data_IF_623940660056
#
_entry.id   IF_623940660056
#
_cell.length_a   1.000
_cell.length_b   1.000
_cell.length_c   1.000
_cell.angle_alpha   90.00
_cell.angle_beta   90.00
_cell.angle_gamma   90.00
#
_symmetry.space_group_name_H-M   'P 1'
#
loop_
_entity.id
_entity.type
_entity.pdbx_description
1 polymer ?
#
# COMPACT_ATOMS: atom_id res chain seq x y z
N UNK A 1 8.18 25.65 -9.13
CA UNK A 1 7.50 24.45 -8.92
C UNK A 1 6.21 24.95 -7.82
N UNK A 2 5.29 23.88 -7.47
CA UNK A 2 4.23 23.77 -6.52
C UNK A 2 4.52 23.32 -5.10
N UNK A 3 4.84 24.36 -4.16
CA UNK A 3 5.54 23.95 -2.89
C UNK A 3 3.78 23.22 -2.21
N UNK A 4 3.65 23.59 -2.30
CA UNK A 4 1.84 23.07 -1.54
C UNK A 4 1.38 21.78 -1.80
N UNK A 5 1.39 21.37 -2.85
CA UNK A 5 1.03 20.44 -3.61
C UNK A 5 2.01 19.51 -3.40
N UNK A 6 2.99 19.71 -3.45
CA UNK A 6 4.93 18.60 -3.11
C UNK A 6 4.59 18.44 -1.60
N UNK A 7 4.23 19.54 -0.99
CA UNK A 7 4.22 19.37 0.64
C UNK A 7 2.96 17.81 0.61
N UNK A 8 1.68 18.37 0.27
CA UNK A 8 0.64 17.50 0.60
C UNK A 8 1.01 16.01 -0.08
N UNK A 9 1.72 15.86 -1.28
CA UNK A 9 1.78 14.28 -1.83
C UNK A 9 2.57 13.93 -0.91
N UNK A 10 4.05 14.83 -0.43
CA UNK A 10 4.81 13.86 0.32
C UNK A 10 4.17 13.53 1.82
N UNK A 11 3.35 14.35 2.09
CA UNK A 11 2.50 13.75 4.04
C UNK A 11 1.96 12.13 3.32
N UNK A 12 1.33 12.21 2.04
CA UNK A 12 0.46 11.34 1.82
C UNK A 12 1.46 9.89 1.64
N UNK A 13 2.56 10.51 0.86
CA UNK A 13 3.83 8.92 0.23
C UNK A 13 4.14 8.54 2.18
N UNK A 14 4.48 9.51 2.78
CA UNK A 14 4.75 8.90 4.38
C UNK A 14 3.69 8.48 5.35
N UNK A 15 2.57 8.52 4.75
CA UNK A 15 1.14 7.80 5.59
C UNK A 15 1.16 6.60 4.90
N UNK A 16 1.55 6.59 3.57
CA UNK A 16 1.51 4.76 2.97
C UNK A 16 2.50 3.87 3.35
N UNK A 17 3.91 5.00 3.53
CA UNK A 17 5.35 3.73 3.81
C UNK A 17 4.65 3.20 5.13
N UNK A 18 4.46 4.18 5.94
CA UNK A 18 3.95 4.08 7.81
C UNK A 18 3.00 2.45 7.66
N UNK A 19 1.78 3.09 6.61
CA UNK A 19 1.16 1.75 6.80
C UNK A 19 1.84 0.32 6.26
N UNK A 20 2.41 0.37 5.04
CA UNK A 20 2.61 -0.93 4.41
C UNK A 20 3.69 -1.70 5.50
N UNK A 21 5.03 -0.66 6.33
CA UNK A 21 5.64 -0.47 7.20
C UNK A 21 5.07 -1.54 8.79
N UNK A 22 4.01 -1.32 8.97
CA UNK A 22 3.44 -2.43 10.06
C UNK A 22 3.21 -3.75 9.22
N UNK A 23 2.80 -4.31 8.16
CA UNK A 23 2.85 -5.62 7.76
C UNK A 23 4.43 -6.25 7.62
N UNK A 24 5.27 -5.42 7.03
CA UNK A 24 5.92 -5.98 6.72
C UNK A 24 6.55 -5.26 5.38
N UNK A 25 7.08 -4.58 5.35
CA UNK A 25 7.25 -3.42 4.13
C UNK A 25 6.97 -4.03 2.48
N UNK A 26 7.69 -5.03 2.26
CA UNK A 26 8.32 -5.79 1.02
C UNK A 26 6.61 -6.55 0.92
N UNK A 27 6.22 -7.17 1.65
CA UNK A 27 4.87 -8.28 1.86
C UNK A 27 3.56 -7.53 1.62
N UNK A 28 3.59 -6.05 2.28
CA UNK A 28 2.44 -5.22 2.07
C UNK A 28 3.04 -4.59 0.53
N UNK A 29 3.94 -4.48 0.22
CA UNK A 29 4.05 -3.32 -1.44
C UNK A 29 3.38 -4.60 -2.41
N UNK A 30 4.41 -5.75 -2.29
CA UNK A 30 3.33 -6.91 -3.07
C UNK A 30 2.22 -6.71 -3.37
N UNK A 31 1.78 -6.87 -1.91
CA UNK A 31 -0.27 -7.21 -1.94
C UNK A 31 -0.66 -5.67 -2.41
N UNK A 32 -0.19 -4.79 -1.99
CA UNK A 32 -0.84 -3.68 -2.66
C UNK A 32 -1.01 -3.71 -4.25
N UNK A 33 0.24 -4.04 -4.94
CA UNK A 33 0.30 -4.30 -6.45
C UNK A 33 -0.73 -5.26 -6.90
N UNK A 34 -1.18 -6.28 -6.23
CA UNK A 34 -1.82 -7.16 -6.58
C UNK A 34 -3.36 -6.39 -6.58
N UNK A 35 -3.64 -5.46 -5.83
CA UNK A 35 -4.64 -4.75 -5.59
C UNK A 35 -5.01 -4.13 -6.67
N UNK A 36 -4.32 -3.15 -7.32
CA UNK A 36 -4.06 -2.88 -8.13
C UNK A 36 -3.73 -3.91 -9.92
N UNK A 37 -4.35 -4.63 -9.71
CA UNK A 37 -4.24 -5.63 -10.97
C UNK A 37 -2.54 -5.63 -11.03
N UNK A 38 -1.45 -6.04 -10.90
CA UNK A 38 -0.41 -6.05 -11.03
C UNK A 38 0.31 -7.42 -10.14
N UNK A 39 0.48 -8.04 -10.24
CA UNK A 39 0.92 -9.46 -9.56
C UNK A 39 2.40 -9.59 -9.98
N UNK A 40 2.47 -8.91 -8.89
CA UNK A 40 4.64 -9.48 -8.49
C UNK A 40 4.84 -10.31 -8.02
N UNK A 41 3.66 -11.47 -7.45
CA UNK A 41 4.08 -12.51 -7.17
C UNK A 41 4.77 -12.39 -4.99
N UNK A 42 4.90 -12.96 -4.63
CA UNK A 42 4.81 -12.90 -3.31
C UNK A 42 6.50 -12.97 -2.74
N UNK A 43 6.97 -12.93 -1.74
CA UNK A 43 8.09 -12.39 -0.84
C UNK A 43 8.73 -13.42 -0.93
N UNK A 44 10.15 -13.51 -0.91
CA UNK A 44 11.06 -14.77 -1.19
C UNK A 44 11.47 -14.38 0.69
N UNK A 45 12.09 -15.75 0.99
CA UNK A 45 12.47 -16.05 2.17
C UNK A 45 13.97 -14.97 2.74
N UNK A 46 14.58 -14.77 3.82
CA UNK A 46 13.54 -15.02 5.24
C UNK A 46 12.00 -13.72 5.28
N UNK A 47 11.51 -13.34 4.40
CA UNK A 47 10.43 -12.89 4.64
C UNK A 47 8.98 -13.35 4.34
N UNK A 48 8.01 -13.58 5.29
CA UNK A 48 7.05 -13.94 5.43
C UNK A 48 5.86 -12.86 4.65
N UNK A 49 4.86 -13.97 3.65
CA UNK A 49 3.66 -13.37 3.00
C UNK A 49 2.76 -13.09 3.87
N UNK A 50 1.95 -12.31 3.95
CA UNK A 50 0.72 -11.84 4.48
C UNK A 50 0.32 -12.67 4.36
N UNK A 51 -1.05 -13.17 5.59
CA UNK A 51 -1.97 -13.81 5.97
C UNK A 51 -3.43 -13.26 5.35
N UNK A 52 -4.21 -14.36 4.65
CA UNK A 52 -5.06 -13.57 4.59
C UNK A 52 -6.45 -12.34 5.21
N UNK A 53 -6.33 -12.33 6.35
CA UNK A 53 -6.45 -11.78 7.52
C UNK A 53 -5.75 -10.28 7.54
N UNK A 54 -4.99 -10.23 7.43
CA UNK A 54 -3.48 -9.35 6.97
C UNK A 54 -3.91 -8.41 5.78
N UNK A 55 -4.11 -9.22 4.96
CA UNK A 55 -4.17 -8.60 3.88
C UNK A 55 -5.72 -8.15 3.49
N UNK A 56 -6.89 -8.41 4.30
CA UNK A 56 -7.91 -7.69 4.15
C UNK A 56 -7.54 -6.36 4.89
N UNK A 57 -7.29 -6.66 6.38
CA UNK A 57 -6.98 -5.47 7.00
C UNK A 57 -6.22 -3.86 6.55
N UNK A 58 -4.70 -4.43 5.99
CA UNK A 58 -4.30 -3.53 5.14
C UNK A 58 -5.04 -3.16 3.64
N UNK A 59 -6.10 -3.66 2.68
CA UNK A 59 -7.30 -3.30 2.26
C UNK A 59 -8.04 -2.44 2.79
N UNK A 60 -8.49 -2.22 4.12
CA UNK A 60 -9.38 -1.74 4.75
C UNK A 60 -8.79 -0.11 4.95
N UNK A 61 -7.41 -0.50 5.86
CA UNK A 61 -6.86 0.91 5.94
C UNK A 61 -6.54 1.55 4.85
N UNK A 62 -5.61 0.97 3.41
CA UNK A 62 -5.91 1.60 2.69
C UNK A 62 -6.99 3.23 2.09
N UNK A 63 -7.87 2.00 2.23
CA UNK A 63 -9.46 2.64 1.82
C UNK A 63 -9.39 3.94 2.70
N UNK A 64 -9.56 3.54 4.30
CA UNK A 64 -9.12 4.80 5.51
C UNK A 64 -8.39 5.57 5.26
N UNK A 65 -7.07 5.10 4.85
CA UNK A 65 -6.05 6.77 5.10
C UNK A 65 -6.23 7.85 3.12
N UNK A 66 -7.70 7.58 3.11
CA UNK A 66 -7.64 8.87 1.62
C UNK A 66 -6.60 8.26 0.95
N UNK A 67 -6.14 6.94 0.46
CA UNK A 67 -5.42 6.64 -0.35
C UNK A 67 -6.11 5.73 -1.27
N UNK A 68 -7.70 5.49 -0.86
CA UNK A 68 -8.35 5.15 -1.63
C UNK A 68 -8.65 5.63 -3.22
N UNK A 69 -8.54 6.99 -3.41
CA UNK A 69 -8.50 7.61 -4.98
C UNK A 69 -7.44 6.60 -5.83
N UNK A 70 -6.20 6.19 -5.14
CA UNK A 70 -5.27 5.32 -6.04
C UNK A 70 -5.91 4.28 -6.25
N UNK A 71 -6.42 3.39 -5.42
CA UNK A 71 -6.70 2.13 -5.67
C UNK A 71 -7.70 1.63 -6.20
N UNK A 72 -8.72 2.90 -6.72
CA UNK A 72 -9.88 2.64 -7.76
C UNK A 72 -9.14 2.76 -9.16
N UNK A 73 -8.70 1.72 -9.49
CA UNK A 73 -8.40 1.71 -11.36
C UNK A 73 -9.32 0.13 -11.77
N UNK A 74 -10.86 0.28 -11.77
CA UNK A 74 -11.30 -0.57 -12.54
C UNK A 74 -11.57 0.42 -13.70
N UNK A 75 -10.43 0.06 -14.73
CA UNK A 75 -10.52 -0.26 -16.25
C UNK A 75 -10.04 -0.83 -16.86
#
# INVERSE_FOLDING_TARGET
GDATEARRLQHESVRLVRCLQRYGYMAAAKTVMSFLGVDCGTVRAPLRPLTDAQRSDLRERLQREELAQYLADDT
#
